data_IF_529388738014
#
_entry.id   IF_529388738014
#
_cell.length_a   1.000
_cell.length_b   1.000
_cell.length_c   1.000
_cell.angle_alpha   90.00
_cell.angle_beta   90.00
_cell.angle_gamma   90.00
#
_symmetry.space_group_name_H-M   'P 1'
#
loop_
_entity.id
_entity.type
_entity.pdbx_description
1 polymer ?
#
# COMPACT_ATOMS: atom_id res chain seq x y z
N UNK A 1 5.70 23.08 -4.84
CA UNK A 1 4.75 22.26 -4.68
C UNK A 1 5.32 21.19 -3.40
N UNK A 2 5.06 21.04 -1.92
CA UNK A 2 5.16 19.94 -1.07
C UNK A 2 5.02 19.13 -1.03
N UNK A 3 5.62 17.45 -1.50
CA UNK A 3 5.39 16.14 -0.98
C UNK A 3 5.06 16.29 0.56
N UNK A 4 4.53 15.06 0.71
CA UNK A 4 4.17 14.70 2.28
C UNK A 4 4.72 12.98 2.59
N UNK A 5 5.53 13.12 3.13
CA UNK A 5 6.01 11.79 3.24
C UNK A 5 5.63 10.84 5.03
N UNK A 6 5.56 9.87 4.37
CA UNK A 6 5.40 8.96 5.94
C UNK A 6 6.21 7.33 5.74
N UNK A 7 6.73 6.92 6.58
CA UNK A 7 7.52 6.00 6.67
C UNK A 7 6.27 5.07 7.33
N UNK A 8 6.03 4.11 7.18
CA UNK A 8 5.10 2.63 8.37
C UNK A 8 5.53 1.08 7.77
N UNK A 9 5.29 0.61 8.51
CA UNK A 9 5.44 -0.37 8.77
C UNK A 9 4.38 -1.51 7.71
N UNK A 10 4.94 -2.16 6.73
CA UNK A 10 3.82 -3.28 6.34
C UNK A 10 3.29 -4.13 6.55
N UNK A 11 3.41 -4.01 7.85
CA UNK A 11 2.83 -5.42 8.69
C UNK A 11 3.30 -7.14 8.70
N UNK A 12 2.11 -7.81 9.38
CA UNK A 12 2.45 -9.22 8.50
C UNK A 12 0.97 -9.42 8.24
N UNK A 13 0.34 -9.22 6.71
CA UNK A 13 -0.91 -9.63 5.99
C UNK A 13 -1.27 -10.80 6.32
N UNK A 14 -2.37 -11.58 6.93
CA UNK A 14 -3.76 -10.74 6.96
C UNK A 14 -4.19 -9.75 8.30
N UNK A 15 -2.84 -10.08 9.63
CA UNK A 15 -2.69 -10.18 11.30
C UNK A 15 -3.63 -9.14 11.20
N UNK A 16 -3.30 -7.77 10.31
CA UNK A 16 -3.77 -5.83 10.62
C UNK A 16 -5.24 -6.24 10.65
N UNK A 17 -5.51 -6.75 9.51
CA UNK A 17 -7.25 -6.90 8.95
C UNK A 17 -8.28 -7.80 9.90
N UNK A 18 -7.04 -8.73 10.38
CA UNK A 18 -8.27 -9.67 11.52
C UNK A 18 -8.37 -9.15 12.71
N UNK A 19 -7.16 -7.96 13.29
CA UNK A 19 -7.47 -7.34 14.34
C UNK A 19 -6.57 -8.22 15.04
N UNK A 20 -5.50 -8.71 15.11
CA UNK A 20 -4.41 -9.47 15.96
C UNK A 20 -4.11 -7.69 16.78
N UNK A 21 -3.66 -8.74 18.04
CA UNK A 21 -3.26 -7.71 19.01
C UNK A 21 -2.37 -6.63 18.91
N UNK A 22 -1.04 -7.73 18.24
CA UNK A 22 0.24 -7.36 18.35
C UNK A 22 0.55 -5.84 16.98
N UNK A 23 -0.81 -6.01 16.12
CA UNK A 23 -1.07 -4.96 15.12
C UNK A 23 -1.71 -3.85 15.60
N UNK A 24 -2.35 -3.82 16.41
CA UNK A 24 -3.31 -2.84 17.10
C UNK A 24 -2.33 -0.98 17.21
N UNK A 25 -1.23 -0.81 17.19
CA UNK A 25 -0.26 0.59 17.23
C UNK A 25 -0.07 1.04 16.06
N UNK A 26 0.01 -0.19 15.21
CA UNK A 26 -0.18 0.18 13.68
C UNK A 26 -1.02 0.47 13.15
N UNK A 27 -2.41 -0.24 13.44
CA UNK A 27 -3.62 0.01 12.86
C UNK A 27 -4.34 1.62 13.45
N UNK A 28 -3.68 2.00 14.84
CA UNK A 28 -4.21 2.91 15.09
C UNK A 28 -3.81 3.82 14.33
N UNK A 29 -2.32 3.99 14.47
CA UNK A 29 -1.61 4.90 13.56
C UNK A 29 -2.54 4.95 12.23
N UNK A 30 -2.17 4.32 11.32
CA UNK A 30 -2.55 4.33 10.11
C UNK A 30 -4.08 4.99 9.98
N UNK A 31 -5.25 4.55 10.62
CA UNK A 31 -6.78 5.38 11.07
C UNK A 31 -6.24 6.52 11.35
N UNK A 32 -5.11 7.31 12.13
CA UNK A 32 -4.74 8.74 11.69
C UNK A 32 -4.03 9.03 10.66
N UNK A 33 -3.64 8.68 10.10
CA UNK A 33 -3.17 9.60 8.91
C UNK A 33 -3.50 10.28 8.11
N UNK A 34 -5.13 9.91 7.67
CA UNK A 34 -6.00 11.01 6.78
C UNK A 34 -5.95 11.80 7.66
N UNK A 35 -6.09 12.20 8.76
CA UNK A 35 -6.32 13.47 9.48
C UNK A 35 -5.20 14.13 9.53
N UNK A 36 -4.10 13.82 9.43
CA UNK A 36 -2.54 14.77 9.24
C UNK A 36 -2.00 15.01 8.29
N UNK A 37 -2.48 14.59 7.08
CA UNK A 37 -2.19 14.66 5.55
C UNK A 37 -3.46 15.49 4.87
N UNK A 38 -3.06 16.20 4.11
CA UNK A 38 -3.59 17.08 3.08
C UNK A 38 -4.18 15.86 2.10
N UNK A 39 -5.13 16.15 1.53
CA UNK A 39 -5.59 14.83 0.85
C UNK A 39 -4.78 14.67 -0.06
N UNK A 40 -3.80 13.98 -0.72
CA UNK A 40 -3.18 13.44 -1.94
C UNK A 40 -3.89 13.62 -3.25
N UNK A 41 -3.47 14.23 -4.80
CA UNK A 41 -3.72 13.77 -5.84
C UNK A 41 -3.76 12.33 -6.24
N UNK A 42 -2.33 11.51 -6.27
CA UNK A 42 -2.10 10.55 -6.02
C UNK A 42 -0.69 9.62 -4.87
N UNK A 43 -0.86 8.68 -4.43
CA UNK A 43 -0.15 7.98 -3.61
C UNK A 43 1.19 6.98 -4.17
N UNK A 44 2.85 7.81 -4.00
CA UNK A 44 3.86 6.42 -4.60
C UNK A 44 4.36 5.78 -3.27
N UNK A 45 4.23 4.96 -3.62
CA UNK A 45 4.33 3.62 -2.62
C UNK A 45 5.85 2.92 -2.91
N UNK A 46 6.97 3.31 -2.15
CA UNK A 46 8.33 2.85 -2.20
C UNK A 46 8.29 1.40 -1.01
N UNK A 47 8.14 -0.09 -2.08
CA UNK A 47 8.51 -1.13 -1.23
C UNK A 47 9.88 -1.39 -0.83
N UNK A 48 9.98 -2.15 0.57
CA UNK A 48 11.20 -2.46 0.65
C UNK A 48 11.47 -4.12 0.07
N UNK A 49 10.37 -4.79 -0.06
CA UNK A 49 10.24 -6.17 -0.36
C UNK A 49 10.90 -6.73 -1.83
N UNK A 50 11.60 -5.90 -2.82
CA UNK A 50 11.47 -5.94 -3.98
C UNK A 50 12.71 -5.24 -4.37
N UNK A 51 14.00 -5.70 -4.30
CA UNK A 51 15.06 -5.51 -4.37
C UNK A 51 15.97 -5.79 -5.63
N UNK A 52 15.69 -4.63 -6.30
CA UNK A 52 16.74 -5.15 -7.63
C UNK A 52 17.79 -4.04 -7.93
N UNK A 53 18.40 -4.75 -9.18
CA UNK A 53 19.73 -3.66 -9.70
C UNK A 53 18.91 -2.59 -10.20
N UNK A 54 17.86 -2.37 -10.72
CA UNK A 54 17.58 -0.48 -11.25
C UNK A 54 15.95 -0.71 -10.14
N UNK A 55 15.81 0.75 -10.13
CA UNK A 55 14.26 0.60 -9.91
C UNK A 55 13.53 0.12 -10.92
N UNK A 56 12.40 -0.58 -10.14
CA UNK A 56 11.35 -0.93 -11.25
C UNK A 56 9.70 -0.08 -10.68
N UNK A 57 9.24 -0.03 -11.51
CA UNK A 57 7.45 0.48 -11.59
C UNK A 57 6.47 -0.77 -11.42
N UNK A 58 5.98 -1.03 -10.65
CA UNK A 58 4.73 -2.05 -10.68
C UNK A 58 3.31 -0.85 -11.04
N UNK A 59 2.61 -1.35 -11.94
CA UNK A 59 1.62 -0.34 -12.61
C UNK A 59 0.54 -1.40 -13.01
N UNK A 60 -0.79 -0.93 -12.76
CA UNK A 60 -2.24 -2.40 -13.19
C UNK A 60 -3.02 -0.90 -13.57
N UNK A 61 -3.68 -1.26 -14.65
CA UNK A 61 -5.17 0.05 -14.65
C UNK A 61 -6.13 -0.35 -13.85
N UNK A 62 -6.63 -1.38 -13.88
CA UNK A 62 -7.31 -2.05 -13.04
C UNK A 62 -6.33 -3.04 -11.87
N UNK A 63 -5.72 -2.56 -11.06
CA UNK A 63 -4.90 -3.82 -9.43
C UNK A 63 -5.76 -4.36 -9.07
N UNK A 64 -6.02 -5.52 -9.00
CA UNK A 64 -6.48 -6.87 -8.25
C UNK A 64 -5.39 -6.92 -6.04
N UNK A 65 -5.98 -7.32 -5.68
CA UNK A 65 -5.39 -7.70 -4.42
C UNK A 65 -4.63 -9.33 -4.77
N UNK A 66 -3.65 -9.14 -4.35
CA UNK A 66 -2.66 -10.53 -4.28
C UNK A 66 -2.20 -11.01 -3.21
N UNK A 67 -3.34 -12.26 -2.83
CA UNK A 67 -2.81 -13.37 -1.96
C UNK A 67 -1.83 -14.01 -1.63
N UNK A 68 -0.67 -13.35 -1.23
CA UNK A 68 0.81 -14.09 -0.84
C UNK A 68 0.65 -14.67 0.06
N UNK A 69 0.04 -14.96 1.42
CA UNK A 69 -0.04 -15.92 2.25
C UNK A 69 -1.13 -17.02 2.34
N UNK A 70 -0.94 -17.55 3.31
CA UNK A 70 -1.56 -19.05 3.30
C UNK A 70 -2.08 -19.64 4.70
N UNK A 71 -2.73 -20.68 5.11
CA UNK A 71 -3.19 -20.65 6.55
C UNK A 71 -3.90 -20.26 7.23
N UNK A 72 -4.29 -18.64 6.85
CA UNK A 72 -5.27 -18.43 7.26
C UNK A 72 -7.04 -18.56 7.17
N UNK A 73 -7.89 -17.73 8.11
CA UNK A 73 -9.37 -17.90 7.72
C UNK A 73 -9.47 -17.65 6.84
N UNK A 74 -10.52 -18.23 6.42
CA UNK A 74 -11.49 -17.54 4.76
C UNK A 74 -11.41 -16.47 4.91
N UNK A 75 -12.04 -15.71 5.84
CA UNK A 75 -12.58 -14.23 5.41
C UNK A 75 -11.59 -13.48 5.44
N UNK A 76 -9.98 -14.09 5.55
CA UNK A 76 -8.82 -13.32 4.96
C UNK A 76 -8.78 -13.15 3.64
N UNK A 77 -9.64 -14.00 2.68
CA UNK A 77 -9.19 -14.06 1.44
C UNK A 77 -10.65 -13.58 0.52
N UNK A 78 -11.92 -13.03 1.53
CA UNK A 78 -12.52 -12.40 1.04
C UNK A 78 -12.77 -10.57 0.60
N UNK A 79 -11.33 -10.30 1.27
CA UNK A 79 -10.82 -9.33 1.08
C UNK A 79 -10.47 -8.36 -0.54
N UNK A 80 -11.63 -7.51 -0.77
CA UNK A 80 -11.66 -6.88 -2.25
C UNK A 80 -10.75 -5.58 -1.89
N UNK A 81 -9.89 -5.37 -2.39
CA UNK A 81 -8.99 -4.34 -2.46
C UNK A 81 -8.86 -3.36 -4.08
N UNK A 82 -9.45 -2.49 -4.86
CA UNK A 82 -9.02 -2.63 -6.15
C UNK A 82 -8.84 -0.88 -6.16
N UNK A 83 -7.73 -0.22 -5.65
CA UNK A 83 -7.22 0.64 -6.04
C UNK A 83 -7.36 1.38 -7.63
N UNK A 84 -8.21 2.79 -7.95
CA UNK A 84 -7.81 3.43 -9.00
C UNK A 84 -6.47 4.03 -9.31
N UNK A 85 -5.89 3.73 -11.00
CA UNK A 85 -4.72 3.65 -11.09
C UNK A 85 -4.54 5.02 -12.02
N UNK A 86 -4.20 6.22 -11.56
CA UNK A 86 -3.91 7.52 -12.51
C UNK A 86 -2.89 7.36 -13.60
N UNK A 87 -2.80 6.63 -14.57
CA UNK A 87 -2.29 5.82 -15.87
C UNK A 87 -0.91 7.34 -15.99
N UNK A 88 -1.89 8.43 -16.46
CA UNK A 88 -1.10 9.32 -16.74
C UNK A 88 0.33 9.57 -15.60
N UNK A 89 -0.15 10.19 -14.00
CA UNK A 89 0.36 10.64 -13.25
C UNK A 89 1.43 9.25 -13.29
N UNK A 90 1.41 7.86 -13.64
CA UNK A 90 2.08 6.84 -13.68
C UNK A 90 3.36 6.99 -14.41
N UNK A 91 2.69 6.99 -15.59
CA UNK A 91 3.75 7.00 -16.57
C UNK A 91 4.32 8.44 -16.54
N UNK A 92 4.24 9.68 -15.81
CA UNK A 92 5.20 10.88 -15.72
C UNK A 92 6.07 9.90 -14.71
N UNK A 93 6.14 9.41 -13.80
CA UNK A 93 6.36 8.88 -12.69
C UNK A 93 7.66 8.15 -13.33
N UNK A 94 7.53 7.12 -14.12
CA UNK A 94 8.31 6.17 -15.04
C UNK A 94 9.44 6.85 -15.57
N UNK A 95 8.91 8.26 -16.45
CA UNK A 95 10.05 8.76 -17.19
C UNK A 95 11.02 9.73 -16.39
N UNK A 96 10.61 9.66 -15.12
CA UNK A 96 11.73 10.46 -14.12
C UNK A 96 12.85 9.24 -13.26
N UNK A 97 12.44 8.33 -13.97
CA UNK A 97 13.33 6.90 -13.19
C UNK A 97 14.72 6.59 -14.47
#
# INVERSE_FOLDING_TARGET
MSAQLVYLSHGGGPLPILGDRSHKAMVSFMKKLPSVFRRPKAIVIFSAHWEERRPHVIIEEDPGLYYDYYGFPPESYDLSYRPKTDMNLAQQVIQLL
#
